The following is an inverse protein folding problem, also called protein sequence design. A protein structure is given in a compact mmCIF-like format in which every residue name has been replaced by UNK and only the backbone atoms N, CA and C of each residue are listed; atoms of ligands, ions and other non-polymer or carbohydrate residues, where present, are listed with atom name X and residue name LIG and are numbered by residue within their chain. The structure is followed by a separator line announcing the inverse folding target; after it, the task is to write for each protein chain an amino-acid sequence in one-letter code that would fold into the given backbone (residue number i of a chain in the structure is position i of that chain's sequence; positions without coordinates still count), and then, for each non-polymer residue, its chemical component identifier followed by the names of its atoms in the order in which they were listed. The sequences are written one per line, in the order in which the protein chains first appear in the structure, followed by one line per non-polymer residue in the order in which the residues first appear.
data_IF_127572253429
#
_entry.id   IF_127572253429
#
_cell.length_a   1.000
_cell.length_b   1.000
_cell.length_c   1.000
_cell.angle_alpha   90.00
_cell.angle_beta   90.00
_cell.angle_gamma   90.00
#
_symmetry.space_group_name_H-M   'P 1'
#
loop_
_entity.id
_entity.type
_entity.pdbx_description
1 polymer ?
#
# COMPACT_ATOMS: atom_id res chain seq x y z
N UNK A 1 5.94 25.78 -19.43
CA UNK A 1 4.81 26.37 -18.78
C UNK A 1 3.49 25.67 -18.31
N UNK A 2 3.70 24.26 -18.84
CA UNK A 2 2.46 23.55 -18.57
C UNK A 2 2.56 22.93 -17.05
N UNK A 3 3.32 22.81 -16.88
CA UNK A 3 3.75 22.07 -15.07
C UNK A 3 3.37 23.21 -14.06
N UNK A 4 3.90 24.37 -14.21
CA UNK A 4 3.69 25.54 -13.65
C UNK A 4 2.54 26.08 -13.49
N UNK A 5 1.29 25.86 -14.35
CA UNK A 5 0.29 26.20 -13.87
C UNK A 5 -0.42 24.67 -13.13
N UNK A 6 -0.22 23.99 -13.19
CA UNK A 6 -0.62 22.72 -12.12
C UNK A 6 -0.04 22.81 -10.92
N UNK A 7 1.32 22.98 -10.64
CA UNK A 7 2.01 23.42 -9.11
C UNK A 7 1.08 24.53 -8.88
N UNK A 8 0.88 25.29 -9.17
CA UNK A 8 0.17 26.51 -9.19
C UNK A 8 -1.15 26.95 -8.50
N UNK A 9 -1.89 26.10 -9.33
CA UNK A 9 -3.21 25.77 -8.96
C UNK A 9 -3.42 24.37 -7.63
N UNK A 10 -2.11 23.98 -7.50
CA UNK A 10 -2.35 22.54 -6.39
C UNK A 10 -2.30 23.74 -5.15
N UNK A 11 -0.90 24.32 -5.54
CA UNK A 11 -0.62 25.34 -4.21
C UNK A 11 -1.72 26.10 -3.64
N UNK A 12 -2.30 26.52 -4.82
CA UNK A 12 -3.92 27.34 -4.40
C UNK A 12 -5.17 26.74 -3.59
N UNK A 13 -5.42 25.42 -3.91
CA UNK A 13 -6.27 24.69 -3.52
C UNK A 13 -6.07 23.95 -2.17
N UNK A 14 -4.62 23.76 -1.79
CA UNK A 14 -4.40 23.43 -0.69
C UNK A 14 -4.51 24.58 0.33
N UNK A 15 -3.76 25.59 -0.21
CA UNK A 15 -3.85 26.71 0.60
C UNK A 15 -4.97 27.35 1.32
N UNK A 16 -6.06 27.13 0.46
CA UNK A 16 -7.82 27.75 -0.10
C UNK A 16 -8.39 26.45 1.50
N UNK A 17 -7.61 25.86 1.25
CA UNK A 17 -8.59 24.81 2.53
C UNK A 17 -8.01 24.23 4.30
N UNK A 18 -6.61 25.70 4.21
CA UNK A 18 -5.61 25.31 5.46
C UNK A 18 -4.56 24.69 5.90
N UNK A 19 -4.29 24.31 5.18
CA UNK A 19 -2.97 23.65 4.64
C UNK A 19 -1.41 24.26 4.66
N UNK A 20 -0.53 24.14 5.75
CA UNK A 20 0.24 24.89 6.59
C UNK A 20 1.19 24.27 5.16
N UNK A 21 2.37 25.30 4.76
CA UNK A 21 3.43 25.11 3.74
C UNK A 21 4.65 24.24 4.96
N UNK A 22 5.56 23.36 5.14
CA UNK A 22 6.45 22.76 5.39
C UNK A 22 7.19 23.04 4.44
N UNK A 23 9.07 22.54 4.75
CA UNK A 23 9.76 22.41 4.35
C UNK A 23 10.22 21.01 4.71
N UNK A 24 10.97 20.32 4.04
CA UNK A 24 10.97 18.68 4.80
C UNK A 24 13.05 18.54 4.02
N UNK A 25 13.60 17.67 4.90
CA UNK A 25 14.78 17.62 4.68
C UNK A 25 15.03 16.29 3.70
N UNK A 26 16.12 17.05 2.29
CA UNK A 26 16.27 16.17 1.23
C UNK A 26 17.45 14.48 2.09
N UNK A 27 17.86 14.62 2.81
CA UNK A 27 18.72 13.57 3.43
C UNK A 27 17.73 12.97 4.80
N UNK A 28 18.03 12.17 4.86
CA UNK A 28 17.00 11.49 5.68
C UNK A 28 18.15 9.71 5.99
N UNK A 29 17.41 9.59 7.32
CA UNK A 29 17.96 7.96 8.18
C UNK A 29 17.84 6.69 6.51
N UNK A 30 18.05 6.05 5.55
CA UNK A 30 18.27 5.14 5.28
C UNK A 30 17.31 3.90 5.57
N UNK A 31 17.32 3.74 6.60
CA UNK A 31 16.17 2.85 7.96
C UNK A 31 15.27 3.27 8.09
N UNK A 32 14.70 4.27 7.90
CA UNK A 32 13.10 4.71 7.75
C UNK A 32 12.42 4.31 6.70
N UNK A 33 13.41 4.46 5.58
CA UNK A 33 12.86 4.13 4.10
C UNK A 33 12.46 2.76 3.76
N UNK A 34 13.70 1.79 4.67
CA UNK A 34 13.70 0.49 4.20
C UNK A 34 13.01 -0.30 5.24
N UNK A 35 12.63 0.46 6.13
CA UNK A 35 12.02 -0.28 7.08
C UNK A 35 10.17 -0.54 6.14
N UNK A 36 9.80 0.93 6.36
CA UNK A 36 8.40 1.08 5.28
C UNK A 36 8.34 0.31 4.27
N UNK A 37 9.26 0.43 3.04
CA UNK A 37 9.67 -0.38 1.71
C UNK A 37 9.75 -1.51 1.26
N UNK A 38 10.84 -1.72 2.85
CA UNK A 38 11.45 -3.52 2.35
C UNK A 38 12.32 -3.33 1.84
N UNK A 39 12.80 -4.14 2.19
CA UNK A 39 14.81 -4.11 1.48
C UNK A 39 14.71 -4.43 0.21
N UNK A 40 14.06 -4.64 -0.51
CA UNK A 40 14.21 -4.52 -1.76
C UNK A 40 14.17 -3.21 -2.55
N UNK A 41 13.65 -2.04 -1.27
CA UNK A 41 13.54 -0.73 -1.97
C UNK A 41 14.65 -0.16 -2.12
N UNK A 42 15.80 -0.94 -0.93
CA UNK A 42 17.19 0.13 -1.41
C UNK A 42 18.08 0.06 -2.21
N UNK A 43 17.62 -1.12 -3.66
CA UNK A 43 18.05 -0.55 -4.62
C UNK A 43 17.66 0.56 -5.17
N UNK A 44 16.36 1.05 -5.22
CA UNK A 44 16.38 2.13 -5.42
C UNK A 44 16.55 3.78 -4.94
N UNK A 45 17.14 3.32 -4.03
CA UNK A 45 17.46 4.69 -3.04
C UNK A 45 19.19 5.31 -3.52
N UNK A 46 19.41 6.92 -3.12
CA UNK A 46 20.83 6.73 -3.33
C UNK A 46 21.27 6.64 -1.95
N UNK A 47 21.86 5.69 -1.23
CA UNK A 47 22.03 5.81 0.45
C UNK A 47 23.99 6.55 0.58
N UNK A 48 24.03 6.98 1.52
CA UNK A 48 25.81 6.83 1.33
C UNK A 48 25.89 7.04 3.13
N UNK A 49 27.04 6.84 3.95
CA UNK A 49 27.22 7.01 5.19
C UNK A 49 28.06 8.34 5.67
N UNK A 50 28.04 8.46 7.00
CA UNK A 50 27.91 9.84 7.21
C UNK A 50 29.16 9.72 7.98
N UNK A 51 29.75 10.68 8.80
CA UNK A 51 30.55 10.82 9.56
C UNK A 51 30.89 10.14 10.94
N UNK A 52 29.35 9.63 11.32
CA UNK A 52 29.31 8.80 12.34
C UNK A 52 29.12 7.39 12.10
N UNK A 53 29.07 7.11 10.52
CA UNK A 53 28.95 5.48 10.65
C UNK A 53 27.39 5.70 10.21
N UNK A 54 26.32 6.42 10.42
CA UNK A 54 24.85 6.40 10.04
C UNK A 54 24.86 6.10 8.51
N UNK A 55 23.59 5.32 8.22
CA UNK A 55 23.47 4.92 6.59
C UNK A 55 21.91 6.52 6.34
N UNK A 56 22.44 7.38 5.56
CA UNK A 56 21.63 8.22 5.22
C UNK A 56 21.32 7.70 3.43
N UNK A 57 20.48 8.60 3.19
CA UNK A 57 19.84 8.54 2.06
C UNK A 57 19.03 9.68 1.53
N UNK A 58 19.71 10.15 0.42
CA UNK A 58 18.56 11.22 -0.60
C UNK A 58 16.73 10.21 -0.60
N UNK A 59 16.14 11.58 -0.06
CA UNK A 59 14.39 10.90 0.14
C UNK A 59 14.25 10.42 -1.13
N UNK A 60 13.19 9.65 -0.83
CA UNK A 60 12.94 8.90 -2.56
C UNK A 60 11.44 9.04 -2.43
N UNK A 61 10.92 9.65 -1.71
CA UNK A 61 9.66 10.33 -1.54
C UNK A 61 9.46 11.70 -0.39
N UNK A 62 8.53 12.23 -0.24
CA UNK A 62 8.23 13.47 0.26
C UNK A 62 7.12 12.85 1.80
N UNK A 63 6.62 12.26 1.47
CA UNK A 63 5.32 11.55 2.12
C UNK A 63 6.46 10.77 3.67
N UNK A 64 7.14 9.74 3.68
CA UNK A 64 7.81 9.56 4.33
C UNK A 64 8.64 10.69 5.34
N UNK A 65 8.97 11.56 4.85
CA UNK A 65 9.71 12.75 5.67
C UNK A 65 8.81 13.79 5.95
N UNK A 66 7.74 13.82 5.58
CA UNK A 66 6.37 14.54 6.58
C UNK A 66 6.27 13.55 7.62
N UNK A 67 6.03 12.36 7.67
CA UNK A 67 5.53 11.67 8.83
C UNK A 67 6.53 11.20 9.77
N UNK A 68 7.51 11.56 9.04
CA UNK A 68 8.47 11.77 10.08
C UNK A 68 9.05 12.84 11.28
N UNK A 69 8.65 13.89 10.52
CA UNK A 69 8.26 15.42 11.05
C UNK A 69 7.46 15.29 11.97
N UNK A 70 6.30 14.96 11.76
CA UNK A 70 5.15 14.68 12.55
C UNK A 70 5.27 14.16 14.23
N UNK A 71 5.98 12.75 13.89
CA UNK A 71 6.37 11.67 14.79
C UNK A 71 7.64 12.78 15.99
N UNK A 72 8.77 12.94 15.19
CA UNK A 72 9.56 14.11 15.96
C UNK A 72 9.37 14.67 16.66
N UNK A 73 8.76 15.83 16.12
CA UNK A 73 8.07 17.28 16.41
C UNK A 73 7.32 16.28 17.55
N UNK A 74 6.70 15.64 18.16
CA UNK A 74 5.83 14.91 19.05
C UNK A 74 4.54 15.83 18.64
N UNK A 75 3.79 15.67 17.44
CA UNK A 75 2.97 16.41 16.97
C UNK A 75 1.54 15.75 17.61
N UNK A 76 0.57 16.35 18.84
CA UNK A 76 -0.50 15.58 18.85
C UNK A 76 -1.65 16.40 18.47
N UNK A 77 -2.71 15.13 17.66
CA UNK A 77 -3.74 15.77 17.34
C UNK A 77 -4.03 16.14 15.58
N UNK A 78 -4.92 16.35 15.13
CA UNK A 78 -4.90 16.70 13.47
C UNK A 78 -3.99 17.61 13.18
N UNK A 79 -3.25 17.48 12.03
CA UNK A 79 -2.40 18.39 11.26
C UNK A 79 -2.39 18.34 9.64
N UNK A 80 -2.66 19.66 9.19
CA UNK A 80 -2.70 19.65 7.85
C UNK A 80 -1.82 20.36 7.11
N UNK A 81 -0.77 19.60 6.51
CA UNK A 81 0.82 19.41 5.52
C UNK A 81 0.17 19.96 4.49
N UNK A 82 1.15 20.75 3.68
CA UNK A 82 1.96 20.72 2.13
C UNK A 82 3.71 21.13 2.40
N UNK A 83 4.08 20.40 1.13
CA UNK A 83 5.09 20.46 0.72
C UNK A 83 5.46 20.32 -1.06
N UNK A 84 6.47 21.01 -1.26
CA UNK A 84 6.94 20.76 -2.48
C UNK A 84 8.31 20.76 -2.73
N UNK A 85 8.94 19.80 -3.26
CA UNK A 85 10.70 19.49 -3.53
C UNK A 85 10.82 18.20 -4.27
N UNK A 86 12.11 17.82 -4.32
CA UNK A 86 12.74 16.98 -5.22
C UNK A 86 12.63 15.59 -4.50
N UNK A 87 12.17 14.07 -5.38
CA UNK A 87 12.64 12.90 -4.78
C UNK A 87 13.42 12.46 -5.56
N UNK A 88 14.51 11.47 -4.85
CA UNK A 88 15.64 10.93 -5.91
C UNK A 88 15.63 9.65 -5.44
N UNK A 89 15.03 8.60 -6.89
CA UNK A 89 14.86 7.71 -7.17
C UNK A 89 16.19 6.79 -8.51
N UNK A 90 16.56 6.01 -7.92
CA UNK A 90 17.22 5.64 -9.09
C UNK A 90 16.39 4.50 -9.62
N UNK A 91 16.31 4.14 -11.19
CA UNK A 91 15.52 3.39 -11.93
C UNK A 91 16.06 2.20 -12.84
N UNK A 92 15.15 1.40 -12.85
CA UNK A 92 15.97 0.21 -13.80
C UNK A 92 15.98 0.74 -15.05
N UNK A 93 14.73 1.65 -15.52
CA UNK A 93 15.44 2.18 -16.77
C UNK A 93 15.95 3.44 -17.14
N UNK A 94 16.99 3.43 -18.02
CA UNK A 94 18.02 4.55 -18.36
C UNK A 94 17.32 5.68 -18.54
N UNK A 95 16.53 5.86 -18.69
CA UNK A 95 15.51 6.91 -19.55
C UNK A 95 14.29 7.41 -18.56
N UNK A 96 14.37 6.53 -17.92
CA UNK A 96 13.52 7.60 -16.60
C UNK A 96 14.63 8.47 -15.49
N UNK A 97 14.23 9.93 -15.10
CA UNK A 97 14.88 10.74 -14.70
C UNK A 97 14.47 10.44 -13.08
N UNK A 98 15.98 10.19 -12.44
CA UNK A 98 16.42 9.86 -10.81
C UNK A 98 15.61 11.41 -10.42
N UNK A 99 15.38 12.62 -10.75
CA UNK A 99 14.87 13.24 -10.11
C UNK A 99 13.37 13.71 -10.65
N UNK A 100 12.55 14.04 -9.49
CA UNK A 100 11.48 14.12 -10.24
C UNK A 100 10.81 15.06 -8.73
N UNK A 101 10.16 16.18 -9.22
CA UNK A 101 9.60 17.01 -8.89
C UNK A 101 8.19 16.56 -7.97
N UNK A 102 8.26 16.79 -7.02
CA UNK A 102 6.86 16.41 -6.36
C UNK A 102 6.32 17.35 -5.51
N UNK A 103 4.99 17.51 -5.44
CA UNK A 103 4.23 18.42 -4.44
C UNK A 103 3.46 17.12 -3.51
N UNK A 104 2.98 17.25 -2.55
CA UNK A 104 2.43 16.54 -1.33
C UNK A 104 1.17 17.75 -0.57
N UNK A 105 0.36 16.74 -0.43
CA UNK A 105 -0.40 17.47 0.63
C UNK A 105 -0.99 16.44 1.46
N UNK A 106 -1.06 16.37 3.33
CA UNK A 106 -1.36 15.18 3.75
C UNK A 106 -1.89 15.96 5.20
N UNK A 107 -2.80 14.88 5.76
CA UNK A 107 -4.02 14.84 6.81
C UNK A 107 -3.35 14.25 7.67
N UNK A 108 -2.61 14.58 8.95
CA UNK A 108 -1.66 13.51 9.76
C UNK A 108 -3.05 13.47 11.17
N UNK A 109 -2.68 12.78 11.70
CA UNK A 109 -3.28 12.61 13.08
C UNK A 109 -4.44 12.66 13.21
N UNK A 110 -5.15 12.35 12.25
CA UNK A 110 -6.74 12.62 12.29
C UNK A 110 -7.39 11.34 13.13
N UNK A 111 -8.47 11.21 13.18
CA UNK A 111 -9.44 10.20 13.76
C UNK A 111 -10.85 10.47 12.81
N UNK A 112 -10.85 10.66 11.69
CA UNK A 112 -11.66 11.13 10.94
C UNK A 112 -11.48 10.18 9.39
N UNK A 113 -10.66 9.13 9.26
CA UNK A 113 -10.52 8.70 8.47
C UNK A 113 -11.23 9.45 6.97
N UNK A 114 -12.07 8.48 7.09
CA UNK A 114 -13.58 8.70 5.83
C UNK A 114 -13.84 10.61 5.26
N UNK A 115 -13.48 11.25 5.87
CA UNK A 115 -13.86 12.75 6.14
C UNK A 115 -12.50 13.48 4.91
N UNK A 116 -11.53 12.83 6.02
CA UNK A 116 -10.14 13.60 5.36
C UNK A 116 -10.25 12.75 4.07
N UNK A 117 -10.76 11.18 3.69
CA UNK A 117 -10.44 10.72 2.36
C UNK A 117 -10.90 11.37 1.26
N UNK A 118 -12.26 12.08 1.87
CA UNK A 118 -13.30 13.19 0.90
C UNK A 118 -12.66 14.56 0.65
N UNK A 119 -12.27 15.03 1.39
CA UNK A 119 -11.34 16.23 1.37
C UNK A 119 -9.93 16.21 0.63
N UNK A 120 -9.04 14.81 0.42
CA UNK A 120 -8.32 14.72 0.17
C UNK A 120 -7.95 14.49 -1.52
N UNK A 121 -9.29 13.76 -1.74
CA UNK A 121 -9.44 13.36 -3.18
C UNK A 121 -10.55 14.55 -3.92
N UNK A 122 -11.02 15.53 -3.22
CA UNK A 122 -11.51 16.58 -3.66
C UNK A 122 -10.90 17.85 -4.34
N UNK A 123 -9.83 18.08 -3.13
CA UNK A 123 -8.67 19.29 -2.88
C UNK A 123 -7.74 18.29 -4.51
N UNK A 124 -7.47 17.36 -4.80
CA UNK A 124 -6.77 17.18 -5.66
C UNK A 124 -7.69 17.17 -6.85
N UNK A 125 -9.10 16.94 -7.04
CA UNK A 125 -9.91 17.24 -8.26
C UNK A 125 -10.44 19.06 -8.76
N UNK A 126 -9.79 19.84 -7.49
CA UNK A 126 -10.07 21.06 -7.16
C UNK A 126 -8.79 21.69 -8.10
N UNK A 127 -8.06 21.44 -7.49
CA UNK A 127 -6.39 21.56 -8.24
C UNK A 127 -6.24 21.30 -9.82
N UNK A 128 -7.39 19.95 -10.60
CA UNK A 128 -7.15 20.31 -12.30
C UNK A 128 -8.58 21.02 -12.53
N UNK A 129 -9.20 21.66 -11.65
CA UNK A 129 -10.19 23.05 -12.20
C UNK A 129 -8.85 23.90 -13.02
N UNK A 130 -9.70 24.47 -13.93
CA UNK A 130 -8.88 25.30 -14.87
C UNK A 130 -7.69 24.86 -15.81
N UNK A 131 -7.51 23.48 -15.34
CA UNK A 131 -6.30 23.05 -16.32
C UNK A 131 -6.88 22.30 -17.61
N UNK A 132 -6.35 22.68 -18.90
CA UNK A 132 -6.48 22.36 -20.48
C UNK A 132 -6.54 21.16 -20.28
N UNK A 133 -7.41 19.96 -20.06
CA UNK A 133 -6.49 18.80 -20.56
C UNK A 133 -8.00 18.20 -21.53
N UNK A 134 -7.66 16.91 -22.44
CA UNK A 134 -8.73 16.49 -23.96
C UNK A 134 -9.73 15.62 -22.45
N UNK A 135 -8.97 14.41 -21.91
CA UNK A 135 -9.20 13.29 -21.03
C UNK A 135 -9.03 13.07 -19.90
N UNK A 136 -9.16 12.06 -19.15
CA UNK A 136 -8.62 11.54 -18.07
C UNK A 136 -9.50 10.72 -17.40
N UNK A 137 -8.69 9.83 -16.32
CA UNK A 137 -9.36 8.90 -15.86
C UNK A 137 -8.57 8.81 -14.24
N UNK A 138 -9.80 8.87 -13.24
CA UNK A 138 -9.30 8.74 -11.93
C UNK A 138 -10.34 7.13 -11.50
N UNK A 139 -8.79 6.47 -11.17
CA UNK A 139 -8.36 5.25 -11.03
C UNK A 139 -9.32 4.75 -9.04
N UNK A 140 -9.54 4.49 -8.80
CA UNK A 140 -10.18 4.51 -7.29
C UNK A 140 -9.75 3.02 -6.59
N UNK A 141 -9.06 2.22 -6.13
CA UNK A 141 -8.81 1.46 -4.96
C UNK A 141 -9.36 0.98 -3.51
N UNK A 142 -9.69 0.16 -3.33
CA UNK A 142 -9.30 0.36 -1.34
C UNK A 142 -8.87 -1.48 -0.95
N UNK A 143 -7.99 -1.11 0.01
CA UNK A 143 -6.86 -2.53 0.06
C UNK A 143 -7.76 -2.78 1.49
N UNK A 144 -8.34 -2.01 2.01
CA UNK A 144 -9.29 -2.30 3.63
C UNK A 144 -10.19 -4.24 2.78
N UNK A 145 -10.68 -3.26 1.86
CA UNK A 145 -11.48 -4.76 0.86
C UNK A 145 -11.15 -5.72 0.86
N UNK A 146 -9.39 -5.57 0.49
CA UNK A 146 -9.42 -7.02 0.24
C UNK A 146 -8.95 -7.69 1.33
N UNK A 147 -8.23 -6.77 2.70
CA UNK A 147 -8.08 -7.43 3.67
C UNK A 147 -9.83 -7.73 4.98
N UNK A 148 -10.55 -7.15 4.43
CA UNK A 148 -12.14 -7.72 4.32
C UNK A 148 -11.89 -9.40 4.25
N UNK A 149 -11.92 -9.46 2.72
CA UNK A 149 -12.56 -10.02 1.79
C UNK A 149 -11.26 -11.39 2.39
N UNK A 150 -9.78 -11.37 2.24
CA UNK A 150 -9.01 -12.45 3.09
C UNK A 150 -9.23 -12.87 4.81
N UNK A 151 -9.77 -11.87 5.56
CA UNK A 151 -10.29 -12.24 6.95
C UNK A 151 -11.75 -13.42 6.96
N UNK A 152 -12.37 -13.28 5.80
CA UNK A 152 -13.65 -14.13 5.97
C UNK A 152 -13.21 -15.53 4.95
N UNK A 153 -11.94 -15.90 4.67
CA UNK A 153 -11.59 -16.56 3.37
C UNK A 153 -11.47 -18.25 4.53
N UNK A 154 -11.81 -19.32 4.22
CA UNK A 154 -11.46 -20.49 5.25
C UNK A 154 -10.48 -20.82 5.07
N UNK A 155 -9.51 -20.65 5.13
CA UNK A 155 -7.63 -20.67 5.00
C UNK A 155 -7.16 -20.39 6.60
N UNK A 156 -6.09 -20.64 6.99
CA UNK A 156 -5.14 -20.65 8.04
C UNK A 156 -4.80 -19.29 8.61
N UNK A 157 -4.93 -19.05 9.41
CA UNK A 157 -4.69 -17.79 9.83
C UNK A 157 -2.88 -17.53 9.01
N UNK A 158 -1.97 -18.36 9.40
CA UNK A 158 -0.55 -18.00 8.75
C UNK A 158 -0.68 -17.77 7.41
N UNK A 159 -1.89 -18.03 6.72
CA UNK A 159 -2.11 -17.81 4.71
C UNK A 159 -2.75 -16.57 4.96
N UNK A 160 -3.52 -16.34 5.53
CA UNK A 160 -4.46 -14.78 5.72
C UNK A 160 -3.19 -13.38 5.72
N UNK A 161 -2.47 -14.05 6.87
CA UNK A 161 -1.29 -13.09 7.45
C UNK A 161 -0.42 -12.37 6.07
N UNK A 162 -0.17 -13.89 5.45
CA UNK A 162 1.08 -13.61 4.39
C UNK A 162 0.48 -12.97 3.04
N UNK A 163 -0.87 -13.42 3.05
CA UNK A 163 -1.64 -12.50 1.70
C UNK A 163 -1.78 -11.21 1.89
N UNK A 164 -2.22 -10.71 2.79
CA UNK A 164 -2.26 -9.50 2.96
C UNK A 164 -1.12 -8.55 3.26
N UNK A 165 0.00 -9.10 3.91
CA UNK A 165 1.09 -8.42 4.11
C UNK A 165 2.10 -8.69 2.76
N UNK A 166 2.05 -9.41 1.54
CA UNK A 166 2.28 -9.61 0.76
C UNK A 166 1.72 -9.10 -0.70
N UNK A 167 0.67 -8.55 -0.34
CA UNK A 167 -0.82 -8.03 -1.35
C UNK A 167 0.12 -7.08 -2.77
N UNK A 168 0.92 -6.35 -1.99
CA UNK A 168 1.56 -4.96 -2.91
C UNK A 168 2.51 -5.75 -4.09
N UNK A 169 3.33 -6.85 -3.77
CA UNK A 169 4.22 -7.74 -4.04
C UNK A 169 3.47 -8.38 -5.18
N UNK A 170 3.67 -7.89 -6.55
CA UNK A 170 2.72 -8.53 -7.23
C UNK A 170 2.88 -9.87 -7.69
N UNK A 171 4.65 -10.11 -8.40
CA UNK A 171 4.77 -11.55 -8.10
C UNK A 171 5.11 -12.57 -7.77
N UNK A 172 5.70 -11.94 -6.17
CA UNK A 172 5.40 -12.61 -5.00
C UNK A 172 4.65 -13.02 -4.37
N UNK A 173 3.04 -12.67 -4.74
CA UNK A 173 1.81 -12.78 -4.48
C UNK A 173 1.44 -14.07 -5.35
N UNK A 174 1.29 -13.76 -6.64
CA UNK A 174 1.32 -14.56 -7.65
C UNK A 174 1.69 -16.11 -7.18
N UNK A 175 2.95 -15.64 -6.67
CA UNK A 175 3.70 -16.84 -6.06
C UNK A 175 3.28 -18.05 -5.11
N UNK A 176 2.84 -17.02 -4.07
CA UNK A 176 2.11 -17.48 -2.82
C UNK A 176 0.45 -18.03 -3.43
N UNK A 177 -0.06 -17.37 -4.25
CA UNK A 177 -1.28 -18.21 -4.77
C UNK A 177 -0.98 -19.16 -5.61
N UNK A 178 0.02 -19.44 -6.18
CA UNK A 178 0.39 -20.75 -6.30
C UNK A 178 0.76 -21.76 -5.68
N UNK A 179 1.52 -21.30 -4.45
CA UNK A 179 1.92 -21.98 -3.10
C UNK A 179 0.58 -22.55 -2.27
N UNK A 180 -0.49 -21.44 -2.09
CA UNK A 180 -1.86 -21.99 -1.64
C UNK A 180 -2.28 -23.11 -2.44
N UNK A 181 -2.81 -23.13 -3.75
CA UNK A 181 -2.91 -24.29 -4.97
C UNK A 181 -2.73 -25.56 -4.64
N UNK A 182 -1.39 -25.96 -3.99
CA UNK A 182 -0.93 -26.93 -3.74
C UNK A 182 -0.19 -27.23 -2.39
N UNK A 183 -0.34 -28.36 -1.75
CA UNK A 183 0.37 -28.52 -0.56
C UNK A 183 1.85 -28.36 -0.64
N UNK A 184 2.67 -28.20 -1.40
CA UNK A 184 3.97 -28.43 -1.25
C UNK A 184 4.51 -27.62 -0.47
N UNK A 185 3.98 -26.58 -0.11
CA UNK A 185 4.78 -25.62 0.93
C UNK A 185 5.18 -26.33 2.60
N UNK A 186 4.68 -27.61 2.75
CA UNK A 186 4.36 -27.80 4.27
C UNK A 186 3.92 -29.21 4.40
N UNK A 187 5.40 -30.36 4.40
CA UNK A 187 4.85 -31.30 5.00
C UNK A 187 5.37 -31.13 6.50
N UNK A 188 3.92 -31.36 7.17
CA UNK A 188 3.84 -31.54 8.56
C UNK A 188 5.02 -32.31 9.25
N UNK A 189 4.93 -33.53 8.87
CA UNK A 189 6.15 -34.46 9.50
C UNK A 189 8.03 -33.54 9.37
N UNK A 190 7.67 -33.30 7.94
CA UNK A 190 9.19 -32.73 7.81
C UNK A 190 9.80 -31.07 9.27
N UNK A 191 8.22 -30.69 8.95
CA UNK A 191 8.27 -29.10 10.17
C UNK A 191 8.40 -29.76 11.70
N UNK A 192 7.52 -31.21 11.57
CA UNK A 192 7.83 -31.41 13.18
C UNK A 192 9.39 -31.69 13.48
N UNK A 193 10.10 -32.28 12.61
CA UNK A 193 11.75 -32.62 12.80
C UNK A 193 12.56 -31.94 12.79
N UNK A 194 12.29 -30.63 12.15
CA UNK A 194 12.98 -29.48 11.64
C UNK A 194 12.62 -28.58 13.40
N UNK A 195 11.59 -28.39 13.83
CA UNK A 195 10.96 -27.84 15.62
C UNK A 195 12.31 -28.48 16.26
N UNK A 196 11.87 -29.99 15.94
CA UNK A 196 13.01 -30.84 17.21
C UNK A 196 14.13 -30.88 17.08
N UNK A 197 14.91 -30.71 15.90
CA UNK A 197 16.13 -30.24 15.97
C UNK A 197 15.95 -28.64 16.18
N UNK A 198 15.80 -27.77 16.37
CA UNK A 198 15.50 -26.40 16.56
C UNK A 198 15.65 -26.26 17.97
N UNK A 199 14.89 -27.08 18.51
CA UNK A 199 14.71 -26.97 20.12
C UNK A 199 15.80 -27.71 20.80
N UNK A 200 16.55 -28.81 20.31
CA UNK A 200 17.64 -29.53 20.51
C UNK A 200 18.86 -28.46 20.62
N UNK A 201 19.15 -27.59 19.21
CA UNK A 201 19.93 -26.69 19.42
C UNK A 201 19.69 -25.64 20.40
N UNK A 202 18.58 -25.54 21.15
CA UNK A 202 18.33 -24.28 21.89
C UNK A 202 18.28 -24.49 22.96
N UNK A 203 18.95 -25.92 23.52
CA UNK A 203 19.08 -26.80 25.20
C UNK A 203 19.91 -25.37 25.76
N UNK A 204 20.68 -24.71 25.50
CA UNK A 204 21.24 -23.86 26.07
C UNK A 204 21.21 -22.59 26.57
N UNK A 205 19.88 -21.59 25.46
CA UNK A 205 20.18 -20.50 26.19
C UNK A 205 18.58 -20.16 25.06
N UNK A 206 17.47 -20.17 25.72
CA UNK A 206 16.21 -19.87 25.27
C UNK A 206 15.94 -17.97 25.31
N UNK A 207 17.15 -17.33 26.03
CA UNK A 207 16.86 -16.07 25.94
C UNK A 207 17.40 -15.16 24.06
N UNK A 208 17.99 -15.80 23.42
CA UNK A 208 18.41 -15.74 22.44
C UNK A 208 17.67 -14.72 21.38
N UNK A 209 17.61 -13.78 20.88
CA UNK A 209 17.01 -13.77 20.00
C UNK A 209 17.88 -13.33 18.28
N UNK A 210 17.22 -14.19 17.20
CA UNK A 210 17.87 -14.86 16.05
C UNK A 210 17.21 -14.24 15.14
N UNK A 211 18.09 -13.40 13.95
CA UNK A 211 17.78 -12.22 13.38
C UNK A 211 16.65 -11.64 13.28
N UNK A 212 16.93 -11.20 14.47
CA UNK A 212 15.51 -10.32 15.00
C UNK A 212 14.48 -10.93 15.61
N UNK A 213 14.51 -12.52 15.65
CA UNK A 213 12.92 -13.02 16.12
C UNK A 213 13.41 -13.66 17.68
N UNK A 214 12.75 -13.50 18.68
CA UNK A 214 12.41 -14.69 20.01
C UNK A 214 12.11 -15.69 19.37
N UNK A 215 12.84 -16.58 20.28
CA UNK A 215 12.47 -17.97 19.86
C UNK A 215 11.09 -18.71 20.06
N UNK A 216 10.41 -18.13 20.76
CA UNK A 216 9.00 -18.67 21.06
C UNK A 216 7.71 -17.56 19.35
N UNK A 217 8.34 -16.36 18.61
CA UNK A 217 8.02 -16.34 17.52
C UNK A 217 8.37 -17.65 16.84
N UNK A 218 9.72 -18.21 16.46
CA UNK A 218 9.82 -19.15 15.93
C UNK A 218 9.18 -20.49 16.06
N UNK A 219 8.82 -20.79 17.14
CA UNK A 219 8.38 -21.64 17.49
C UNK A 219 7.14 -21.27 17.26
N UNK A 220 6.47 -20.46 17.29
CA UNK A 220 5.26 -20.32 17.21
C UNK A 220 5.29 -20.67 14.91
N UNK A 221 6.13 -20.33 14.63
CA UNK A 221 5.87 -20.34 13.62
C UNK A 221 5.56 -21.80 12.79
N UNK A 222 6.46 -22.84 13.79
CA UNK A 222 6.62 -23.92 13.14
C UNK A 222 5.11 -24.59 13.82
N UNK A 223 4.64 -24.05 15.04
CA UNK A 223 3.34 -24.95 14.86
C UNK A 223 2.28 -24.31 14.55
N UNK A 224 2.77 -23.09 13.28
CA UNK A 224 1.47 -22.45 12.39
C UNK A 224 1.55 -23.44 11.15
N UNK A 225 2.80 -23.80 10.78
CA UNK A 225 3.03 -24.89 9.60
C UNK A 225 2.49 -26.44 9.88
N UNK A 226 3.03 -26.81 11.33
CA UNK A 226 1.91 -28.19 12.06
C UNK A 226 1.00 -28.63 11.79
N UNK A 227 0.24 -27.13 12.11
CA UNK A 227 -1.40 -26.67 12.24
C UNK A 227 -2.24 -26.49 10.49
N UNK A 228 -1.26 -26.77 9.80
CA UNK A 228 -1.93 -26.25 8.58
C UNK A 228 -1.89 -27.64 7.48
N UNK A 229 -2.54 -28.29 7.80
CA UNK A 229 -2.98 -29.73 6.94
C UNK A 229 -4.18 -29.61 5.96
N UNK A 230 -4.26 -28.62 5.12
CA UNK A 230 -5.30 -28.22 4.10
C UNK A 230 -5.02 -29.11 2.63
N UNK A 231 -6.13 -30.07 2.48
CA UNK A 231 -6.82 -30.23 0.94
C UNK A 231 -5.82 -29.31 -0.15
N UNK A 232 -5.39 -29.75 -1.41
CA UNK A 232 -5.05 -28.72 -2.28
C UNK A 232 -6.24 -28.46 -2.88
N UNK A 233 -7.39 -29.30 -3.39
CA UNK A 233 -8.52 -28.74 -3.78
C UNK A 233 -9.11 -27.61 -2.88
N UNK A 234 -9.07 -27.07 -1.66
CA UNK A 234 -9.55 -26.13 -0.93
C UNK A 234 -8.56 -24.70 -1.32
N UNK A 235 -7.32 -25.23 -1.03
CA UNK A 235 -6.30 -23.97 -1.21
C UNK A 235 -6.27 -23.09 -3.23
N UNK A 236 -6.85 -24.63 -4.26
CA UNK A 236 -7.03 -23.90 -5.76
C UNK A 236 -8.39 -23.37 -5.35
N UNK A 237 -9.56 -23.68 -4.51
CA UNK A 237 -10.84 -23.18 -4.96
C UNK A 237 -10.52 -21.52 -4.05
N UNK A 238 -9.63 -21.33 -2.93
CA UNK A 238 -9.46 -19.91 -2.52
C UNK A 238 -8.79 -18.75 -3.28
N UNK A 239 -7.39 -19.97 -3.78
CA UNK A 239 -7.17 -18.89 -5.22
C UNK A 239 -7.68 -18.33 -6.19
N UNK A 240 -8.69 -19.36 -6.71
CA UNK A 240 -9.64 -18.81 -7.51
C UNK A 240 -10.54 -17.39 -7.34
N UNK A 241 -11.04 -17.61 -6.03
CA UNK A 241 -11.76 -16.43 -5.72
C UNK A 241 -11.03 -14.94 -5.51
N UNK A 242 -9.66 -15.09 -4.84
CA UNK A 242 -8.58 -14.17 -5.09
C UNK A 242 -8.52 -13.48 -6.19
N UNK A 243 -7.79 -14.46 -6.99
CA UNK A 243 -7.71 -13.92 -8.64
C UNK A 243 -9.10 -13.42 -9.40
N UNK A 244 -10.26 -13.93 -8.88
CA UNK A 244 -11.42 -13.39 -9.61
C UNK A 244 -11.99 -12.00 -9.05
N UNK A 245 -11.87 -11.99 -7.35
CA UNK A 245 -11.89 -10.69 -6.62
C UNK A 245 -10.93 -9.91 -7.70
N UNK A 246 -9.92 -10.12 -7.53
CA UNK A 246 -9.10 -8.90 -8.37
C UNK A 246 -9.15 -8.99 -10.16
N UNK A 247 -9.91 -9.19 -10.75
CA UNK A 247 -10.28 -8.51 -11.91
C UNK A 247 -11.67 -7.74 -11.96
N UNK A 248 -12.07 -7.41 -10.32
CA UNK A 248 -13.47 -6.61 -10.92
C UNK A 248 -12.74 -5.33 -10.89
N UNK A 249 -13.46 -4.76 -12.00
CA UNK A 249 -13.32 -3.30 -12.41
C UNK A 249 -14.54 -2.58 -13.29
N UNK A 250 -15.48 -1.72 -12.64
CA UNK A 250 -16.30 -1.23 -12.91
C UNK A 250 -16.73 0.35 -12.50
N UNK A 251 -17.71 0.86 -13.20
CA UNK A 251 -17.85 2.50 -12.97
C UNK A 251 -17.94 2.54 -11.33
N UNK A 252 -17.88 3.20 -10.44
CA UNK A 252 -17.81 3.88 -9.03
C UNK A 252 -19.09 3.39 -8.23
N UNK A 253 -20.20 3.99 -9.28
CA UNK A 253 -21.27 3.66 -8.75
C UNK A 253 -22.05 2.71 -8.80
N UNK A 254 -21.42 1.49 -9.35
CA UNK A 254 -21.50 0.03 -9.37
C UNK A 254 -20.38 -0.70 -8.39
N UNK A 255 -19.89 -0.38 -7.68
CA UNK A 255 -18.81 -1.13 -6.88
C UNK A 255 -18.91 -1.56 -5.83
N UNK A 256 -19.83 -0.76 -4.90
CA UNK A 256 -20.53 -1.68 -3.60
C UNK A 256 -21.74 -2.94 -4.39
N UNK A 257 -22.08 -2.89 -5.31
CA UNK A 257 -22.91 -4.07 -6.00
C UNK A 257 -22.59 -5.08 -6.62
N UNK A 258 -21.37 -4.35 -7.24
CA UNK A 258 -20.82 -5.59 -8.37
C UNK A 258 -19.75 -6.19 -7.10
N UNK A 259 -19.21 -5.89 -5.76
CA UNK A 259 -18.51 -6.37 -4.92
C UNK A 259 -19.89 -7.16 -3.92
N UNK A 260 -20.65 -7.11 -3.66
CA UNK A 260 -22.03 -7.76 -3.19
C UNK A 260 -22.31 -8.95 -3.39
N UNK A 261 -22.62 -9.08 -5.49
CA UNK A 261 -22.56 -9.86 -5.92
C UNK A 261 -21.79 -10.63 -6.01
N UNK A 262 -20.14 -10.67 -6.10
CA UNK A 262 -18.94 -11.68 -5.77
C UNK A 262 -19.27 -12.16 -4.96
N UNK A 263 -19.32 -11.63 -3.80
CA UNK A 263 -19.10 -12.02 -2.27
C UNK A 263 -20.59 -12.91 -2.04
N UNK A 264 -21.82 -12.57 -2.43
CA UNK A 264 -23.05 -13.55 -2.63
C UNK A 264 -22.10 -15.08 -3.33
N UNK A 265 -22.20 -14.30 -4.57
CA UNK A 265 -22.09 -16.08 -5.37
C UNK A 265 -20.93 -16.89 -4.68
N UNK A 266 -20.07 -16.24 -3.79
CA UNK A 266 -18.47 -16.95 -3.82
C UNK A 266 -18.82 -17.22 -2.33
N UNK A 267 -20.42 -17.12 -1.45
CA UNK A 267 -20.73 -17.48 -0.09
C UNK A 267 -19.96 -17.27 1.02
N UNK A 268 -19.62 -15.50 0.83
CA UNK A 268 -19.07 -14.94 1.48
C UNK A 268 -19.34 -14.33 2.34
N UNK A 269 -19.78 -14.23 3.59
CA UNK A 269 -20.86 -13.41 4.68
C UNK A 269 -19.73 -12.32 4.89
N UNK A 270 -19.78 -11.36 3.64
CA UNK A 270 -19.16 -9.76 3.21
C UNK A 270 -20.34 -8.95 2.94
N UNK A 271 -20.67 -7.41 3.35
CA UNK A 271 -21.38 -6.17 2.67
C UNK A 271 -20.63 -4.94 2.75
N UNK A 272 -20.24 -5.05 1.68
CA UNK A 272 -19.40 -3.53 1.35
C UNK A 272 -20.54 -1.94 0.95
N UNK A 273 -21.01 -1.36 1.64
CA UNK A 273 -21.32 -0.23 1.43
C UNK A 273 -20.92 1.35 1.34
N UNK A 274 -21.69 2.37 0.45
CA UNK A 274 -21.00 3.46 0.40
C UNK A 274 -20.19 4.21 0.84
N UNK A 275 -19.67 3.63 2.65
CA UNK A 275 -18.70 4.27 3.26
C UNK A 275 -16.98 3.37 2.94
N UNK A 276 -17.31 2.66 2.07
CA UNK A 276 -15.90 2.23 1.57
C UNK A 276 -15.83 3.02 0.04
N UNK A 277 -16.62 4.06 -0.03
CA UNK A 277 -16.19 4.92 -1.54
C UNK A 277 -16.45 5.98 -0.95
N UNK A 278 -15.68 6.83 -0.41
CA UNK A 278 -15.94 8.20 -0.10
C UNK A 278 -16.17 9.41 -1.32
N UNK A 279 -16.40 8.71 -2.10
CA UNK A 279 -16.28 9.51 -3.86
C UNK A 279 -17.17 8.44 -4.36
N UNK A 280 -18.26 8.41 -4.51
CA UNK A 280 -19.14 7.85 -5.34
C UNK A 280 -19.60 8.84 -6.78
N UNK A 281 -19.22 10.22 -7.24
CA UNK A 281 -20.14 10.99 -8.01
C UNK A 281 -19.05 10.13 -9.53
N UNK A 282 -19.97 9.76 -10.36
CA UNK A 282 -19.12 9.29 -11.72
C UNK A 282 -19.20 10.73 -12.60
N UNK A 283 -19.44 12.01 -12.31
CA UNK A 283 -19.69 13.44 -13.60
C UNK A 283 -19.06 13.91 -12.92
N UNK A 284 -17.36 13.87 -12.50
CA UNK A 284 -16.17 14.66 -13.00
C UNK A 284 -16.49 14.78 -14.08
N UNK A 285 -16.20 16.25 -14.67
CA UNK A 285 -16.07 16.39 -16.02
C UNK A 285 -15.06 16.24 -16.67
N UNK A 286 -15.00 15.21 -17.73
CA UNK A 286 -13.63 14.42 -18.36
C UNK A 286 -13.01 14.05 -17.86
N UNK A 287 -13.53 13.25 -16.82
CA UNK A 287 -12.99 12.11 -16.18
C UNK A 287 -13.43 10.82 -16.20
N UNK A 288 -13.45 9.66 -16.48
CA UNK A 288 -14.15 8.46 -16.45
C UNK A 288 -13.42 8.03 -14.86
N UNK A 289 -14.35 7.68 -13.92
CA UNK A 289 -14.15 7.12 -12.87
C UNK A 289 -14.49 5.84 -12.48
N UNK A 290 -13.60 5.08 -12.56
CA UNK A 290 -13.05 3.65 -12.41
C UNK A 290 -12.85 2.86 -10.90
N UNK A 291 -13.51 2.29 -10.32
CA UNK A 291 -13.24 1.05 -9.44
C UNK A 291 -12.63 0.04 -9.54
N UNK A 292 -11.21 0.02 -8.98
CA UNK A 292 -10.23 -1.53 -9.66
C UNK A 292 -10.15 -2.56 -8.09
N UNK A 293 -10.38 -3.82 -7.81
CA UNK A 293 -9.94 -4.45 -7.08
C UNK A 293 -8.61 -4.28 -6.53
N UNK A 294 -7.79 -4.15 -7.92
CA UNK A 294 -6.19 -4.81 -7.89
C UNK A 294 -5.58 -2.90 -7.62
N UNK A 295 -6.24 -1.94 -7.92
CA UNK A 295 -5.53 -1.11 -8.01
C UNK A 295 -4.81 -0.58 -5.80
N UNK A 296 -3.93 0.13 -6.09
CA UNK A 296 -3.30 0.14 -4.11
C UNK A 296 -2.19 -0.19 -4.15
N UNK A 297 -1.91 -1.87 -4.86
CA UNK A 297 -0.91 -2.64 -4.58
C UNK A 297 0.45 -2.17 -4.28
N UNK A 298 0.63 -0.69 -5.11
CA UNK A 298 2.53 -0.55 -5.12
C UNK A 298 2.86 -0.52 -4.04
N UNK A 299 2.30 0.10 -2.81
CA UNK A 299 2.94 0.19 -1.84
C UNK A 299 2.46 0.21 -0.55
N UNK A 300 3.30 -0.74 0.19
CA UNK A 300 3.29 -1.61 1.58
C UNK A 300 2.10 -1.24 2.57
N UNK A 301 2.62 0.18 2.86
CA UNK A 301 1.64 1.25 3.69
C UNK A 301 0.22 1.71 3.35
N UNK A 302 0.25 1.00 2.02
CA UNK A 302 -1.15 2.04 2.09
C UNK A 302 -2.55 0.96 2.51
N UNK A 303 -3.63 1.22 3.70
CA UNK A 303 -4.28 0.37 4.48
C UNK A 303 -5.85 0.62 3.69
N UNK A 304 -6.17 1.75 3.73
CA UNK A 304 -7.62 2.22 2.74
C UNK A 304 -7.96 2.44 1.41
N UNK A 305 -8.41 3.59 1.46
CA UNK A 305 -8.51 4.23 0.04
C UNK A 305 -7.21 4.48 -0.79
N UNK A 306 -7.35 4.67 -1.97
CA UNK A 306 -6.49 5.20 -2.68
C UNK A 306 -6.99 5.10 -4.19
N UNK A 307 -5.97 6.46 -4.44
CA UNK A 307 -6.56 6.63 -5.90
C UNK A 307 -5.71 7.61 -6.91
N UNK A 308 -5.92 7.43 -8.60
CA UNK A 308 -5.17 8.48 -9.79
C UNK A 308 -5.59 8.87 -10.05
N UNK A 309 -5.21 10.31 -10.50
CA UNK A 309 -5.75 10.70 -11.55
C UNK A 309 -4.52 10.83 -12.50
N UNK A 310 -5.08 10.44 -13.94
CA UNK A 310 -4.26 10.26 -14.98
C UNK A 310 -5.04 11.53 -16.29
N UNK A 311 -4.03 12.03 -16.57
CA UNK A 311 -4.65 13.46 -17.32
C UNK A 311 -3.88 13.08 -18.61
N UNK A 312 -4.94 13.35 -20.01
CA UNK A 312 -3.83 13.85 -21.26
C UNK A 312 -4.01 15.29 -21.02
N UNK A 313 -2.41 16.13 -21.55
CA UNK A 313 -2.35 16.98 -21.99
C UNK A 313 -3.43 16.98 -23.69
N UNK A 314 -4.07 18.41 -24.10
CA UNK A 314 -4.49 18.17 -25.18
C UNK A 314 -3.33 19.05 -26.37
N UNK A 315 -2.10 18.50 -26.14
CA UNK A 315 -0.33 18.89 -26.69
C UNK A 315 0.21 17.85 -26.73
N UNK A 316 -0.11 16.62 -26.58
CA UNK A 316 0.70 15.63 -27.24
C UNK A 316 0.53 14.91 -28.48
N UNK A 317 1.15 15.85 -29.30
CA UNK A 317 0.82 15.54 -31.13
C UNK A 317 2.87 15.70 -31.09
#
# INVERSE_FOLDING_TARGET
MKSKNLSENILRSVKSKGYKYIDLPSVIEANHIVQRSGENFRKFIFSFTDQNGSELCLRPDLTIASCLRYLENNLKGKEKIFYSGQAYRKSENKSDSIIRDQIGFEILGSKDEKNDDKEIINTSLKSLQNIKYSSGKLTIGNVEIFNLLISKLDIPKRWKLRLSRHFWREDYFNDLLKRLETNSDVDPTIVEIDKKRYLKMLKEDLSKVIAGRTINEILNRFDNKIKDPRRASKGKGVSKIIKDFLKIKCPINEAASELNKFFKKNRINLVVDQRYFPFSNNKVSKLNVVFSTSFGRQLEYYTGMVFKIDIKSKNSL
#
